data_IF_043350052429
#
_entry.id   IF_043350052429
#
_cell.length_a   1.000
_cell.length_b   1.000
_cell.length_c   1.000
_cell.angle_alpha   90.00
_cell.angle_beta   90.00
_cell.angle_gamma   90.00
#
_symmetry.space_group_name_H-M   'P 1'
#
loop_
_entity.id
_entity.type
_entity.pdbx_description
1 polymer ?
#
# COMPACT_ATOMS: atom_id res chain seq x y z
N UNK A 1 -7.43 -27.00 3.23
CA UNK A 1 -8.89 -25.85 3.30
C UNK A 1 -7.83 -24.77 2.99
N UNK A 2 -9.20 -23.57 1.97
CA UNK A 2 -8.30 -22.80 1.65
C UNK A 2 -9.10 -21.37 2.88
N UNK A 3 -8.03 -20.69 3.57
CA UNK A 3 -9.11 -19.77 4.19
C UNK A 3 -9.20 -18.48 3.38
N UNK A 4 -10.03 -18.13 2.96
CA UNK A 4 -10.46 -16.53 2.19
C UNK A 4 -10.05 -15.77 3.37
N UNK A 5 -10.32 -14.36 3.27
CA UNK A 5 -10.38 -13.51 3.85
C UNK A 5 -11.64 -13.44 4.43
N UNK A 6 -12.09 -13.46 5.88
CA UNK A 6 -13.37 -12.62 6.46
C UNK A 6 -13.70 -11.07 5.77
N UNK A 7 -15.10 -11.15 4.83
CA UNK A 7 -15.23 -9.67 4.60
C UNK A 7 -15.55 -9.17 3.65
N UNK A 8 -16.40 -9.61 2.61
CA UNK A 8 -16.85 -9.55 1.62
C UNK A 8 -18.72 -9.98 1.67
N UNK A 9 -18.86 -8.67 2.85
CA UNK A 9 -20.78 -8.74 3.15
C UNK A 9 -20.82 -7.47 3.55
N UNK A 10 -21.48 -6.60 3.37
CA UNK A 10 -21.69 -5.26 4.14
C UNK A 10 -21.25 -4.11 3.05
N UNK A 11 -21.22 -3.28 2.22
CA UNK A 11 -21.20 -2.37 2.15
C UNK A 11 -19.80 -1.17 2.39
N UNK A 12 -18.89 -1.43 3.18
CA UNK A 12 -17.78 -1.06 3.65
C UNK A 12 -16.69 -1.05 2.77
N UNK A 13 -16.56 -0.57 1.68
CA UNK A 13 -15.50 0.17 0.40
C UNK A 13 -14.61 0.52 1.39
N UNK A 14 -13.26 -0.38 2.08
CA UNK A 14 -12.24 0.22 2.62
C UNK A 14 -11.59 1.53 1.94
N UNK A 15 -11.04 1.93 2.27
CA UNK A 15 -10.48 3.29 1.58
C UNK A 15 -9.44 3.10 0.77
N UNK A 16 -9.30 3.12 -0.45
CA UNK A 16 -8.60 2.37 -1.58
C UNK A 16 -7.53 3.70 -2.51
N UNK A 17 -6.56 3.54 -2.39
CA UNK A 17 -5.54 4.08 -2.88
C UNK A 17 -5.15 3.57 -4.17
N UNK A 18 -5.16 4.35 -5.22
CA UNK A 18 -4.84 3.40 -6.55
C UNK A 18 -3.85 4.76 -6.88
N UNK A 19 -2.88 4.68 -7.44
CA UNK A 19 -1.69 5.09 -8.73
C UNK A 19 -0.99 4.18 -9.22
N UNK A 20 -1.35 3.88 -10.69
CA UNK A 20 -0.59 2.94 -11.57
C UNK A 20 0.71 3.24 -12.52
N UNK A 21 0.62 5.13 -11.98
CA UNK A 21 1.67 5.24 -12.77
C UNK A 21 2.41 6.86 -11.18
N UNK A 22 3.00 5.79 -10.75
CA UNK A 22 3.45 6.49 -9.29
C UNK A 22 4.22 7.43 -9.04
N UNK A 23 5.54 7.28 -10.27
CA UNK A 23 6.67 7.98 -10.14
C UNK A 23 7.23 7.68 -8.88
N UNK A 24 7.34 8.84 -8.54
CA UNK A 24 8.28 8.72 -6.66
C UNK A 24 6.94 8.56 -5.39
N UNK A 25 5.55 8.49 -5.77
CA UNK A 25 4.76 8.30 -4.59
C UNK A 25 4.18 9.47 -3.80
N UNK A 26 4.76 10.80 -4.42
CA UNK A 26 4.44 12.22 -4.27
C UNK A 26 2.85 12.06 -4.08
N UNK A 27 1.93 11.80 -4.72
CA UNK A 27 0.47 11.67 -5.15
C UNK A 27 -0.04 10.99 -3.96
N UNK A 28 0.29 9.40 -3.62
CA UNK A 28 0.26 8.89 -2.49
C UNK A 28 0.33 9.30 -1.52
N UNK A 29 1.83 9.87 -1.10
CA UNK A 29 2.18 10.14 0.24
C UNK A 29 1.04 11.47 0.37
N UNK A 30 1.25 12.40 -0.34
CA UNK A 30 0.27 13.92 -0.15
C UNK A 30 -1.51 13.21 0.83
N UNK A 31 -1.74 12.40 -0.08
CA UNK A 31 -3.27 11.84 -0.28
C UNK A 31 -3.34 11.16 1.74
N UNK A 32 -2.19 10.17 1.63
CA UNK A 32 -2.22 10.01 3.23
C UNK A 32 -1.56 10.87 4.45
N UNK A 33 -1.00 11.91 3.74
CA UNK A 33 -0.96 13.28 4.98
C UNK A 33 -2.43 13.73 5.02
N UNK A 34 -3.10 14.26 4.08
CA UNK A 34 -4.30 14.68 4.02
C UNK A 34 -5.30 13.87 4.92
N UNK A 35 -5.02 12.79 4.33
CA UNK A 35 -5.93 11.65 5.72
C UNK A 35 -5.64 11.50 6.89
N UNK A 36 -4.07 11.50 7.52
CA UNK A 36 -4.14 12.05 8.51
C UNK A 36 -3.94 13.20 9.43
N UNK A 37 -4.22 14.18 8.72
CA UNK A 37 -4.22 15.48 9.54
C UNK A 37 -6.15 15.40 9.72
N UNK A 38 -7.26 15.01 8.99
CA UNK A 38 -8.30 15.27 9.09
C UNK A 38 -8.95 14.06 10.08
N UNK A 39 -7.50 12.74 10.53
CA UNK A 39 -8.29 12.11 11.92
C UNK A 39 -6.90 12.41 12.62
N UNK A 40 -7.02 13.58 13.10
CA UNK A 40 -5.30 13.40 13.37
C UNK A 40 -5.40 13.07 14.75
N UNK A 41 -6.42 12.60 15.73
CA UNK A 41 -6.75 12.25 17.01
C UNK A 41 -7.04 10.43 16.91
N UNK A 42 -6.86 10.15 15.50
CA UNK A 42 -6.99 8.72 15.67
C UNK A 42 -5.86 7.62 15.37
N UNK A 43 -5.14 7.03 16.28
CA UNK A 43 -4.12 6.30 16.20
C UNK A 43 -3.93 5.08 14.97
N UNK A 44 -5.10 4.54 14.64
CA UNK A 44 -5.59 3.61 13.58
C UNK A 44 -6.24 4.28 12.09
N UNK A 45 -6.15 5.57 12.21
CA UNK A 45 -6.32 6.33 11.05
C UNK A 45 -6.29 5.43 9.53
N UNK A 46 -4.84 4.91 9.78
CA UNK A 46 -4.40 4.48 8.41
C UNK A 46 -4.68 2.86 8.55
N UNK A 47 -5.05 2.48 9.29
CA UNK A 47 -5.12 1.02 9.57
C UNK A 47 -5.99 0.17 8.05
N UNK A 48 -7.28 0.53 8.32
CA UNK A 48 -8.17 0.09 6.92
C UNK A 48 -7.49 0.61 5.48
N UNK A 49 -7.03 1.37 5.36
CA UNK A 49 -6.10 1.88 4.08
C UNK A 49 -5.45 1.02 3.03
N UNK A 50 -6.30 1.06 2.38
CA UNK A 50 -5.06 -0.22 1.15
C UNK A 50 -4.60 0.78 0.24
N UNK A 51 -3.17 0.07 0.01
CA UNK A 51 -2.62 1.32 -0.96
C UNK A 51 -2.47 0.64 -2.29
N UNK A 52 -2.34 0.55 -3.61
CA UNK A 52 -1.99 0.36 -4.70
C UNK A 52 -1.23 1.11 -6.14
N UNK A 53 0.10 0.99 -6.02
CA UNK A 53 0.89 1.63 -6.51
C UNK A 53 1.75 0.81 -7.66
N UNK A 54 1.68 1.35 -8.95
CA UNK A 54 2.90 0.70 -10.21
C UNK A 54 3.42 1.74 -10.70
N UNK A 55 4.53 1.73 -10.98
CA UNK A 55 5.01 2.32 -12.10
C UNK A 55 6.02 1.52 -13.20
N UNK A 56 6.27 1.70 -14.39
CA UNK A 56 6.63 0.73 -14.95
C UNK A 56 8.54 1.35 -15.11
N UNK A 57 9.02 1.92 -14.59
CA UNK A 57 10.59 2.41 -13.64
C UNK A 57 10.37 1.77 -12.26
N UNK A 58 11.69 1.25 -12.31
CA UNK A 58 11.57 -0.10 -11.08
C UNK A 58 12.33 1.14 -9.75
N UNK A 59 13.30 2.49 -10.58
CA UNK A 59 13.31 2.90 -9.59
C UNK A 59 12.59 3.72 -8.44
N UNK A 60 11.44 4.44 -9.64
CA UNK A 60 10.05 4.86 -9.13
C UNK A 60 9.26 4.24 -8.15
N UNK A 61 9.35 2.62 -8.54
CA UNK A 61 8.25 1.76 -7.54
C UNK A 61 9.17 2.13 -6.38
N UNK A 62 10.42 1.56 -6.21
CA UNK A 62 11.29 1.23 -5.08
C UNK A 62 11.28 2.67 -4.11
N UNK A 63 11.44 3.67 -5.10
CA UNK A 63 10.99 5.06 -4.12
C UNK A 63 9.74 5.10 -3.80
N UNK A 64 8.50 4.98 -4.74
CA UNK A 64 7.03 4.97 -3.90
C UNK A 64 7.29 3.98 -2.42
N UNK A 65 7.96 2.72 -2.79
CA UNK A 65 7.49 1.56 -1.63
C UNK A 65 8.60 2.23 -0.28
N UNK A 66 9.31 2.82 -0.75
CA UNK A 66 10.59 3.28 0.48
C UNK A 66 9.55 4.67 1.34
N UNK A 67 8.86 5.33 0.40
CA UNK A 67 8.83 6.92 0.78
C UNK A 67 7.20 6.26 1.94
N UNK A 68 5.92 5.63 1.55
CA UNK A 68 4.98 4.62 2.05
C UNK A 68 5.47 4.03 3.25
N UNK A 69 7.52 3.07 3.72
CA UNK A 69 7.41 2.49 4.56
C UNK A 69 7.99 3.47 6.00
N UNK A 70 9.03 4.39 4.73
CA UNK A 70 9.52 5.08 5.92
C UNK A 70 8.26 6.42 6.32
N UNK A 71 7.46 6.40 5.98
CA UNK A 71 5.78 7.31 6.52
C UNK A 71 5.49 6.52 7.53
N UNK A 72 5.26 5.36 7.21
CA UNK A 72 4.64 4.58 8.50
C UNK A 72 5.63 4.23 9.84
N UNK A 73 6.71 4.60 9.44
CA UNK A 73 7.90 4.69 10.81
C UNK A 73 7.71 5.68 11.64
N UNK A 74 8.39 7.30 10.58
CA UNK A 74 8.13 7.91 11.08
C UNK A 74 6.69 8.58 11.62
N UNK A 75 5.56 8.18 11.25
CA UNK A 75 4.84 9.15 11.90
C UNK A 75 4.22 8.30 13.12
N UNK A 76 4.36 6.70 13.45
CA UNK A 76 4.31 5.66 13.93
C UNK A 76 2.68 5.10 13.82
N UNK A 77 2.17 5.32 12.75
CA UNK A 77 0.91 5.31 12.02
C UNK A 77 0.90 3.72 10.85
N UNK A 78 0.40 2.81 10.86
CA UNK A 78 0.80 1.81 9.87
C UNK A 78 -0.58 2.07 8.90
N UNK A 79 -0.21 1.46 7.86
CA UNK A 79 -0.97 1.38 6.64
C UNK A 79 -1.60 -0.16 6.63
N UNK A 80 -2.75 -0.60 6.45
CA UNK A 80 -3.72 -1.40 6.47
C UNK A 80 -2.86 -2.40 5.43
N UNK A 81 -3.10 -2.07 3.70
CA UNK A 81 -1.86 -2.73 3.29
C UNK A 81 -1.49 -1.69 2.20
N UNK A 82 -0.20 -2.12 1.75
CA UNK A 82 0.44 -1.35 0.63
C UNK A 82 0.82 -2.57 -0.46
N UNK A 83 0.89 -2.28 -1.48
CA UNK A 83 1.08 -2.99 -2.65
C UNK A 83 1.43 -2.11 -3.65
N UNK A 84 2.78 -2.26 -4.08
CA UNK A 84 4.04 -1.46 -4.85
C UNK A 84 4.41 -2.32 -6.26
N UNK A 85 3.93 -2.55 -7.49
CA UNK A 85 4.43 -3.04 -8.49
C UNK A 85 5.19 -2.75 -9.34
N UNK A 86 6.22 -3.29 -9.99
CA UNK A 86 7.16 -2.67 -11.27
C UNK A 86 6.34 -3.18 -12.65
N UNK A 87 5.41 -2.31 -13.29
CA UNK A 87 4.96 -3.26 -14.39
C UNK A 87 4.52 -2.38 -15.58
N UNK A 88 5.04 -2.62 -16.41
CA UNK A 88 4.20 -2.25 -17.79
C UNK A 88 2.57 -2.15 -17.77
N UNK A 89 1.77 -1.53 -17.95
CA UNK A 89 0.29 -1.74 -17.35
C UNK A 89 0.17 -1.76 -19.02
N UNK A 90 0.20 -1.07 -19.83
CA UNK A 90 -0.13 -1.03 -21.35
C UNK A 90 0.03 -1.68 -21.75
N UNK A 91 1.41 -2.66 -22.21
CA UNK A 91 1.63 -3.91 -22.60
C UNK A 91 1.28 -5.13 -22.19
N UNK A 92 0.90 -4.94 -21.04
CA UNK A 92 0.70 -6.42 -19.83
C UNK A 92 1.83 -7.34 -20.78
N UNK A 93 3.10 -6.81 -20.84
CA UNK A 93 4.33 -7.43 -21.38
C UNK A 93 5.20 -7.84 -20.48
N UNK A 94 5.54 -8.84 -19.49
CA UNK A 94 6.87 -9.00 -18.65
C UNK A 94 6.97 -8.54 -17.43
N UNK A 95 7.06 -9.75 -16.34
CA UNK A 95 6.97 -9.58 -15.26
C UNK A 95 6.44 -8.61 -13.90
N UNK A 96 5.91 -9.56 -13.57
CA UNK A 96 4.68 -9.14 -12.48
C UNK A 96 6.28 -9.03 -11.28
N UNK A 97 7.35 -7.90 -11.02
CA UNK A 97 7.86 -8.16 -9.89
C UNK A 97 7.20 -7.18 -8.74
N UNK A 98 6.93 -8.03 -7.93
CA UNK A 98 6.38 -7.22 -6.88
C UNK A 98 7.62 -6.48 -6.21
N UNK A 99 7.48 -4.91 -6.03
CA UNK A 99 8.95 -4.25 -5.45
C UNK A 99 8.08 -4.53 -3.56
N UNK A 100 7.25 -3.85 -3.31
CA UNK A 100 7.24 -4.72 -1.73
C UNK A 100 5.98 -4.63 -1.46
N UNK A 101 5.55 -5.69 -0.64
CA UNK A 101 3.92 -5.50 -0.32
C UNK A 101 4.07 -6.11 1.26
N UNK A 102 3.12 -5.62 2.35
CA UNK A 102 2.78 -5.37 3.35
C UNK A 102 1.63 -5.54 4.01
N UNK A 103 1.59 -5.56 4.67
CA UNK A 103 -0.26 -6.41 5.56
C UNK A 103 0.36 -5.78 7.05
N UNK A 104 -0.84 -5.13 7.33
CA UNK A 104 -1.19 -4.98 9.25
C UNK A 104 -2.07 -5.43 9.83
N UNK A 105 -2.08 -6.23 10.47
CA UNK A 105 -2.94 -7.25 11.34
C UNK A 105 -2.88 -6.64 12.71
N UNK A 106 -4.05 -6.47 13.26
CA UNK A 106 -4.32 -6.31 14.66
C UNK A 106 -3.38 -6.80 16.08
N UNK A 107 -2.87 -7.90 15.48
CA UNK A 107 -2.11 -8.48 16.41
C UNK A 107 -0.91 -9.25 15.90
N UNK A 108 -0.27 -8.35 14.76
CA UNK A 108 1.27 -8.49 14.41
C UNK A 108 2.22 -7.41 13.85
N UNK A 109 3.35 -7.35 14.16
CA UNK A 109 4.07 -6.32 13.73
C UNK A 109 4.38 -6.92 12.32
N UNK A 110 4.06 -5.79 11.39
CA UNK A 110 4.31 -5.32 10.14
C UNK A 110 5.03 -6.89 9.39
N UNK A 111 4.27 -7.40 8.43
CA UNK A 111 4.71 -8.11 8.13
C UNK A 111 5.17 -7.77 6.72
N UNK A 112 6.51 -8.31 5.89
CA UNK A 112 7.32 -8.21 4.50
C UNK A 112 6.65 -9.38 3.91
N UNK A 113 5.28 -9.10 2.93
CA UNK A 113 4.91 -10.58 2.16
C UNK A 113 5.78 -10.67 1.24
N UNK A 114 6.45 -11.57 1.20
CA UNK A 114 7.27 -12.36 0.11
C UNK A 114 6.70 -13.51 -0.85
N UNK A 115 6.53 -12.86 -1.80
CA UNK A 115 5.67 -13.70 -2.79
C UNK A 115 7.06 -14.27 -3.27
N UNK A 116 6.81 -15.92 -3.27
CA UNK A 116 7.81 -17.07 -3.27
C UNK A 116 7.11 -17.32 -4.58
N UNK A 117 8.11 -17.15 -5.55
CA UNK A 117 7.67 -17.53 -6.95
C UNK A 117 8.00 -19.12 -7.20
#
# INVERSE_FOLDING_TARGET
MRFLPRGLGDGCQEPLFNDFTCGAGTLLLARVHALLWSQSNDPDALMDLVVSANDRDPLCAAMTALQLLINQLVWERPIGAVHVECKDIIAQRHLLVPVFASECREDCPFELVRDDL
#
